data_IF_612256060214
#
_entry.id   IF_612256060214
#
_cell.length_a   1.000
_cell.length_b   1.000
_cell.length_c   1.000
_cell.angle_alpha   90.00
_cell.angle_beta   90.00
_cell.angle_gamma   90.00
#
_symmetry.space_group_name_H-M   'P 1'
#
loop_
_entity.id
_entity.type
_entity.pdbx_description
1 polymer ?
#
# COMPACT_ATOMS: atom_id res chain seq x y z
N UNK A 1 16.12 -22.82 -17.97
CA UNK A 1 16.19 -21.81 -19.39
C UNK A 1 15.22 -20.61 -19.03
N UNK A 2 16.06 -19.45 -18.66
CA UNK A 2 15.37 -18.14 -18.53
C UNK A 2 16.51 -16.78 -17.85
N UNK A 3 17.66 -17.64 -17.73
CA UNK A 3 18.66 -16.92 -16.52
C UNK A 3 19.28 -15.79 -17.60
N UNK A 4 19.25 -15.25 -18.72
CA UNK A 4 19.84 -14.70 -19.72
C UNK A 4 19.22 -14.09 -20.68
N UNK A 5 18.18 -13.26 -19.92
CA UNK A 5 17.42 -12.21 -21.18
C UNK A 5 17.74 -11.03 -20.26
N UNK A 6 17.27 -9.81 -20.62
CA UNK A 6 17.47 -8.46 -20.36
C UNK A 6 16.08 -8.31 -19.58
N UNK A 7 15.91 -7.44 -18.79
CA UNK A 7 14.45 -7.17 -17.88
C UNK A 7 13.24 -7.09 -19.24
N UNK A 8 12.71 -7.89 -18.39
CA UNK A 8 11.06 -7.67 -19.19
C UNK A 8 10.56 -6.55 -18.78
N UNK A 9 9.91 -5.25 -20.16
CA UNK A 9 9.56 -4.47 -20.02
C UNK A 9 8.03 -4.22 -19.95
N UNK A 10 7.07 -5.52 -20.44
CA UNK A 10 5.68 -6.14 -20.16
C UNK A 10 5.53 -6.45 -18.74
N UNK A 11 6.78 -6.95 -18.22
CA UNK A 11 6.65 -7.41 -16.77
C UNK A 11 7.05 -6.48 -15.55
N UNK A 12 7.37 -5.19 -16.19
CA UNK A 12 7.66 -3.78 -15.10
C UNK A 12 6.47 -3.94 -14.67
N UNK A 13 6.48 -3.80 -12.77
CA UNK A 13 4.87 -3.45 -12.48
C UNK A 13 4.29 -2.17 -12.85
N UNK A 14 2.92 -2.19 -13.15
CA UNK A 14 1.54 -1.25 -13.46
C UNK A 14 1.16 -1.10 -12.05
N UNK A 15 1.03 0.05 -11.86
CA UNK A 15 -0.09 0.28 -11.09
C UNK A 15 -1.40 0.60 -11.75
N UNK A 16 -2.65 -0.17 -11.65
CA UNK A 16 -3.59 -0.14 -12.03
C UNK A 16 -4.89 0.47 -11.55
N UNK A 17 -4.42 1.32 -10.04
CA UNK A 17 -5.63 2.16 -9.42
C UNK A 17 -5.44 3.43 -10.27
N UNK A 18 -6.90 3.98 -9.42
CA UNK A 18 -6.80 5.58 -9.87
C UNK A 18 -6.72 6.41 -8.51
N UNK A 19 -5.84 7.03 -8.95
CA UNK A 19 -5.60 8.46 -7.70
C UNK A 19 -6.41 9.16 -7.58
N UNK A 20 -7.29 9.30 -8.64
CA UNK A 20 -7.89 10.47 -8.60
C UNK A 20 -9.52 10.17 -7.83
N UNK A 21 -9.25 9.01 -8.51
CA UNK A 21 -11.01 8.53 -7.85
C UNK A 21 -10.83 8.06 -6.30
N UNK A 22 -9.31 8.02 -5.67
CA UNK A 22 -8.94 7.80 -4.43
C UNK A 22 -9.23 9.45 -3.91
N UNK A 23 -8.84 10.27 -4.60
CA UNK A 23 -8.48 11.62 -3.78
C UNK A 23 -10.23 11.84 -3.76
N UNK A 24 -11.09 11.98 -4.69
CA UNK A 24 -12.50 11.64 -4.61
C UNK A 24 -13.13 11.38 -3.45
N UNK A 25 -12.50 9.82 -2.93
CA UNK A 25 -13.20 8.88 -2.14
C UNK A 25 -12.96 9.79 -0.57
N UNK A 26 -11.07 10.40 -0.71
CA UNK A 26 -10.55 10.31 0.70
C UNK A 26 -11.19 11.85 0.61
N UNK A 27 -11.99 12.76 0.11
CA UNK A 27 -12.95 13.97 0.29
C UNK A 27 -14.22 13.79 0.79
N UNK A 28 -14.22 12.82 0.15
CA UNK A 28 -16.02 12.18 0.60
C UNK A 28 -15.78 11.59 1.88
N UNK A 29 -15.42 10.80 2.47
CA UNK A 29 -15.12 10.48 4.14
C UNK A 29 -14.78 11.73 4.79
N UNK A 30 -13.64 12.82 4.49
CA UNK A 30 -13.82 14.04 5.17
C UNK A 30 -15.11 14.47 5.80
N UNK A 31 -15.78 14.24 4.44
CA UNK A 31 -17.15 15.42 4.53
C UNK A 31 -18.12 14.27 5.12
N UNK A 32 -18.30 13.20 4.88
CA UNK A 32 -18.97 12.15 5.85
C UNK A 32 -18.94 12.65 7.18
N UNK A 33 -17.73 12.56 7.95
CA UNK A 33 -16.93 12.69 9.21
C UNK A 33 -17.93 13.80 9.77
N UNK A 34 -17.24 14.90 8.79
CA UNK A 34 -17.90 16.51 9.45
C UNK A 34 -19.42 16.45 9.51
N UNK A 35 -20.49 15.57 8.65
CA UNK A 35 -21.76 16.05 8.79
C UNK A 35 -22.04 15.07 9.53
N UNK A 36 -21.34 13.64 10.12
CA UNK A 36 -21.86 12.95 11.38
C UNK A 36 -21.66 13.72 12.72
N UNK A 37 -20.51 14.02 12.87
CA UNK A 37 -19.65 15.40 13.74
C UNK A 37 -21.06 16.54 14.14
N UNK A 38 -21.41 17.19 13.00
CA UNK A 38 -22.37 18.24 13.04
C UNK A 38 -23.80 17.28 13.42
N UNK A 39 -23.82 16.36 13.13
CA UNK A 39 -25.81 15.91 13.10
C UNK A 39 -25.45 15.37 14.61
N UNK A 40 -24.89 14.83 15.11
CA UNK A 40 -24.86 14.55 16.48
C UNK A 40 -24.76 15.58 17.65
N UNK A 41 -24.28 16.62 17.20
CA UNK A 41 -23.93 17.83 18.40
C UNK A 41 -25.39 18.97 18.12
N UNK A 42 -25.49 19.02 16.66
CA UNK A 42 -27.15 19.38 16.43
C UNK A 42 -28.31 18.49 17.35
N UNK A 43 -28.22 17.45 17.33
CA UNK A 43 -28.77 16.45 18.22
C UNK A 43 -28.96 17.37 19.55
N UNK A 44 -27.86 17.06 20.29
CA UNK A 44 -27.51 17.63 21.56
C UNK A 44 -28.10 18.89 21.75
N UNK A 45 -27.65 19.59 21.19
CA UNK A 45 -27.91 20.84 20.86
C UNK A 45 -29.58 21.20 21.13
N UNK A 46 -30.21 20.96 20.26
CA UNK A 46 -31.56 21.11 19.86
C UNK A 46 -32.36 20.10 21.04
N UNK A 47 -31.99 19.00 21.45
CA UNK A 47 -32.93 18.09 22.69
C UNK A 47 -32.44 19.38 23.87
N UNK A 48 -31.18 19.66 24.37
CA UNK A 48 -30.83 20.47 25.10
C UNK A 48 -31.95 22.05 25.35
N UNK A 49 -32.26 22.71 24.26
CA UNK A 49 -32.87 23.41 23.99
C UNK A 49 -34.09 23.14 24.65
N UNK A 50 -35.15 22.36 24.58
CA UNK A 50 -36.26 22.33 25.57
C UNK A 50 -36.43 22.63 26.78
N UNK A 51 -35.12 22.57 27.39
CA UNK A 51 -34.93 22.61 28.88
C UNK A 51 -35.94 24.11 29.04
N UNK A 52 -36.02 24.93 28.05
CA UNK A 52 -36.54 25.85 28.26
C UNK A 52 -38.06 26.45 28.60
N UNK A 53 -39.16 25.22 28.28
CA UNK A 53 -40.32 24.46 28.71
C UNK A 53 -40.69 23.20 29.44
N UNK A 54 -39.34 22.65 29.89
CA UNK A 54 -39.60 21.01 30.27
C UNK A 54 -38.81 21.51 31.77
N UNK A 55 -39.69 21.44 33.11
CA UNK A 55 -39.38 21.68 34.36
C UNK A 55 -39.75 20.39 35.30
N UNK A 56 -38.44 19.55 35.58
CA UNK A 56 -38.58 18.76 36.46
C UNK A 56 -37.60 18.67 37.17
N UNK A 57 -37.60 17.34 38.28
CA UNK A 57 -36.69 17.58 38.78
C UNK A 57 -35.63 16.26 38.27
N UNK A 58 -35.99 15.54 37.60
CA UNK A 58 -34.93 14.87 36.23
C UNK A 58 -34.63 15.51 35.23
N UNK A 59 -35.04 16.86 34.74
CA UNK A 59 -34.72 17.48 33.60
C UNK A 59 -33.36 17.10 33.01
N UNK A 60 -32.34 17.95 34.26
CA UNK A 60 -30.85 17.67 33.84
C UNK A 60 -30.48 16.60 33.31
N UNK A 61 -30.68 15.36 33.30
CA UNK A 61 -30.64 13.99 33.78
C UNK A 61 -31.23 13.45 32.32
N UNK A 62 -32.11 13.63 31.92
CA UNK A 62 -33.11 14.24 30.85
C UNK A 62 -31.72 14.45 29.73
N UNK A 63 -31.99 15.49 29.60
CA UNK A 63 -31.32 16.55 28.37
C UNK A 63 -29.61 16.13 28.48
N UNK A 64 -29.02 15.10 29.77
CA UNK A 64 -27.68 14.88 29.11
C UNK A 64 -27.83 13.54 28.44
N UNK A 65 -29.29 12.96 27.81
CA UNK A 65 -28.92 11.82 27.53
C UNK A 65 -28.72 11.73 26.16
N UNK A 66 -28.38 12.65 25.60
CA UNK A 66 -27.63 12.87 24.21
C UNK A 66 -26.50 13.25 23.86
N UNK A 67 -26.12 14.03 25.21
CA UNK A 67 -24.02 14.16 25.13
C UNK A 67 -23.68 13.39 24.72
N UNK A 68 -23.67 11.61 24.86
CA UNK A 68 -23.21 10.59 24.59
C UNK A 68 -22.76 10.65 22.51
N UNK A 69 -24.21 10.71 22.34
CA UNK A 69 -24.03 11.01 20.40
C UNK A 69 -23.63 12.42 19.75
N UNK A 70 -23.03 13.08 20.84
CA UNK A 70 -22.09 14.52 19.89
C UNK A 70 -20.59 13.58 20.23
N UNK A 71 -20.67 13.17 21.61
CA UNK A 71 -18.97 12.47 21.95
C UNK A 71 -18.83 12.06 20.96
N UNK A 72 -19.28 11.39 20.74
CA UNK A 72 -19.41 9.52 19.42
C UNK A 72 -19.20 10.05 18.10
N UNK A 73 -19.84 11.75 17.67
CA UNK A 73 -19.85 12.11 16.17
C UNK A 73 -18.29 12.69 16.05
N UNK A 74 -17.74 13.39 17.16
CA UNK A 74 -16.47 14.35 17.24
C UNK A 74 -15.92 12.75 17.31
N UNK A 75 -15.29 12.09 18.27
CA UNK A 75 -14.82 10.32 18.06
C UNK A 75 -14.89 10.10 16.84
N UNK A 76 -15.52 9.71 16.24
CA UNK A 76 -15.70 9.10 14.61
C UNK A 76 -15.71 9.85 13.60
N UNK A 77 -15.63 11.09 13.74
CA UNK A 77 -14.99 12.05 13.14
C UNK A 77 -13.69 12.12 12.62
N UNK A 78 -12.60 12.06 14.12
CA UNK A 78 -11.58 12.15 14.38
C UNK A 78 -10.82 11.01 13.54
N UNK A 79 -11.59 9.35 13.59
CA UNK A 79 -11.23 8.04 13.04
C UNK A 79 -11.21 8.61 11.68
N UNK A 80 -12.22 9.00 11.09
CA UNK A 80 -12.14 9.24 9.61
C UNK A 80 -10.99 10.10 9.10
N UNK A 81 -10.93 11.39 9.74
CA UNK A 81 -9.59 12.21 9.42
C UNK A 81 -8.20 11.10 9.66
N UNK A 82 -8.68 10.31 10.38
CA UNK A 82 -7.17 9.67 10.59
C UNK A 82 -7.15 8.57 9.31
N UNK A 83 -8.61 7.69 9.02
CA UNK A 83 -8.35 7.19 7.82
C UNK A 83 -7.66 7.96 6.32
N UNK A 84 -8.49 9.30 5.89
CA UNK A 84 -8.38 9.99 5.13
C UNK A 84 -7.06 10.71 5.35
N UNK A 85 -6.33 10.84 6.00
CA UNK A 85 -4.92 11.17 6.24
C UNK A 85 -4.03 10.20 5.66
N UNK A 86 -4.35 8.73 6.37
CA UNK A 86 -3.09 7.49 5.83
C UNK A 86 -3.15 7.65 4.30
N UNK A 87 -4.80 7.59 4.15
CA UNK A 87 -4.52 7.46 2.23
C UNK A 87 -4.19 8.60 1.59
N UNK A 88 -4.31 9.59 2.43
CA UNK A 88 -3.43 10.87 1.29
C UNK A 88 -2.15 10.72 1.15
N UNK A 89 -1.43 10.00 2.63
CA UNK A 89 0.01 10.09 2.52
C UNK A 89 -0.16 9.11 1.56
N UNK A 90 -0.48 7.90 1.46
CA UNK A 90 -0.50 6.66 0.34
C UNK A 90 -0.43 7.51 -1.18
N UNK A 91 -1.20 8.08 -1.60
CA UNK A 91 -1.77 8.57 -2.43
C UNK A 91 -0.31 9.50 -2.89
N UNK A 92 -0.18 10.30 -1.88
CA UNK A 92 1.14 11.09 -2.54
C UNK A 92 2.74 10.28 -2.61
N UNK A 93 2.82 9.10 -1.78
CA UNK A 93 3.55 8.08 -1.81
C UNK A 93 4.12 7.29 -3.29
N UNK A 94 2.42 7.00 -3.54
CA UNK A 94 2.39 6.40 -5.12
C UNK A 94 2.97 6.95 -5.75
N UNK A 95 2.26 8.01 -6.35
CA UNK A 95 2.06 9.25 -7.36
C UNK A 95 3.37 9.12 -8.17
N UNK A 96 4.91 9.44 -7.46
CA UNK A 96 5.92 9.40 -7.86
C UNK A 96 6.74 7.91 -7.99
N UNK A 97 5.72 6.58 -7.59
CA UNK A 97 6.29 5.34 -7.87
C UNK A 97 5.84 5.33 -9.26
N UNK A 98 4.15 5.08 -9.49
CA UNK A 98 3.61 5.28 -10.84
C UNK A 98 4.24 5.97 -12.12
N UNK A 99 5.07 7.18 -12.28
CA UNK A 99 5.78 7.84 -12.76
C UNK A 99 7.37 6.84 -13.00
N UNK A 100 7.80 6.40 -12.10
CA UNK A 100 9.16 5.65 -11.98
C UNK A 100 8.86 4.45 -12.66
N UNK A 101 7.83 3.66 -12.51
CA UNK A 101 7.56 2.44 -13.53
C UNK A 101 7.52 2.49 -14.76
N UNK A 102 6.56 3.62 -15.20
CA UNK A 102 6.58 4.10 -16.70
C UNK A 102 7.97 4.62 -17.17
N UNK A 103 8.79 5.14 -16.34
CA UNK A 103 10.31 5.42 -17.07
C UNK A 103 11.00 3.96 -16.93
N UNK A 104 11.23 3.25 -16.07
CA UNK A 104 11.43 2.31 -16.04
C UNK A 104 11.29 1.62 -17.22
N UNK A 105 9.71 0.39 -17.93
CA UNK A 105 9.19 0.04 -18.38
C UNK A 105 9.96 0.72 -20.39
N UNK A 106 9.87 2.16 -20.27
CA UNK A 106 10.38 2.99 -21.43
C UNK A 106 11.98 2.79 -21.13
N UNK A 107 12.85 2.66 -20.56
CA UNK A 107 14.38 2.24 -20.36
C UNK A 107 14.58 0.99 -20.74
N UNK A 108 13.93 0.27 -19.87
CA UNK A 108 13.58 -1.31 -20.58
C UNK A 108 13.50 -1.63 -22.11
N UNK A 109 12.37 -0.64 -22.60
CA UNK A 109 12.57 -0.74 -24.41
C UNK A 109 13.49 -0.39 -24.69
N UNK A 110 14.33 0.79 -24.17
CA UNK A 110 15.34 1.14 -25.11
C UNK A 110 16.37 0.63 -24.94
N UNK A 111 16.54 -0.18 -23.48
CA UNK A 111 18.04 -1.02 -23.91
C UNK A 111 17.89 -2.09 -24.86
N UNK A 112 16.48 -3.01 -25.04
CA UNK A 112 16.56 -3.87 -25.93
C UNK A 112 16.95 -3.54 -27.16
N UNK A 113 16.19 -2.43 -27.35
CA UNK A 113 16.36 -1.70 -28.71
C UNK A 113 17.78 -1.58 -28.71
N UNK A 114 18.53 -1.14 -28.19
CA UNK A 114 20.30 -0.76 -27.93
C UNK A 114 21.08 -2.03 -28.23
N UNK A 115 20.57 -2.87 -27.63
CA UNK A 115 21.45 -4.20 -27.71
C UNK A 115 20.72 -5.31 -28.93
N UNK A 116 19.86 -4.56 -29.83
CA UNK A 116 19.39 -5.52 -30.89
C UNK A 116 20.36 -5.86 -31.75
N UNK A 117 20.49 -7.33 -31.90
CA UNK A 117 21.38 -7.87 -32.90
C UNK A 117 22.43 -7.51 -32.54
N UNK A 118 22.99 -7.55 -30.67
CA UNK A 118 24.16 -7.58 -30.30
C UNK A 118 23.79 -8.88 -29.42
N UNK A 119 24.35 -10.78 -29.76
CA UNK A 119 23.92 -11.24 -29.34
C UNK A 119 25.39 -11.97 -28.32
N UNK A 120 26.36 -10.90 -28.45
CA UNK A 120 27.15 -10.77 -27.03
C UNK A 120 27.19 -9.80 -26.40
N UNK A 121 26.26 -8.78 -26.25
CA UNK A 121 26.44 -7.84 -25.23
C UNK A 121 26.55 -7.45 -23.85
N UNK A 122 25.95 -9.41 -23.46
CA UNK A 122 27.06 -9.92 -21.77
C UNK A 122 28.20 -9.87 -21.91
N UNK A 123 29.04 -9.70 -23.08
CA UNK A 123 30.71 -9.35 -22.83
C UNK A 123 31.21 -8.06 -22.56
N UNK A 124 29.81 -7.39 -22.76
CA UNK A 124 30.21 -5.76 -21.94
C UNK A 124 29.66 -5.19 -20.61
N UNK A 125 30.80 -5.54 -20.09
CA UNK A 125 30.13 -5.46 -18.33
C UNK A 125 29.36 -3.87 -18.16
N UNK A 126 29.41 -3.00 -19.09
CA UNK A 126 28.32 -1.67 -18.45
C UNK A 126 27.10 -1.71 -19.29
N UNK A 127 26.87 -2.92 -20.02
CA UNK A 127 25.52 -3.16 -20.54
C UNK A 127 25.01 -4.28 -19.80
N UNK A 128 26.02 -5.36 -18.88
CA UNK A 128 25.57 -5.90 -18.20
C UNK A 128 24.85 -5.24 -16.77
N UNK A 129 25.92 -4.52 -16.21
CA UNK A 129 25.47 -3.30 -15.45
C UNK A 129 24.43 -2.49 -15.28
N UNK A 130 24.18 -1.65 -16.67
CA UNK A 130 22.89 -1.14 -16.83
C UNK A 130 22.18 -1.69 -16.88
N UNK A 131 21.70 -3.15 -17.33
CA UNK A 131 20.62 -3.76 -17.07
C UNK A 131 20.21 -4.47 -15.39
N UNK A 132 21.01 -4.63 -14.84
CA UNK A 132 21.35 -4.92 -13.05
C UNK A 132 20.80 -3.66 -12.40
N UNK A 133 21.07 -2.89 -13.22
CA UNK A 133 20.54 -1.48 -12.18
C UNK A 133 19.67 -1.11 -12.61
N UNK A 134 18.62 -1.78 -13.41
CA UNK A 134 17.49 -0.86 -13.76
C UNK A 134 16.48 -2.13 -13.24
N UNK A 135 16.95 -3.62 -12.93
CA UNK A 135 16.57 -4.26 -12.27
C UNK A 135 16.39 -4.20 -10.85
N UNK A 136 17.28 -3.68 -10.69
CA UNK A 136 17.37 -3.22 -9.00
C UNK A 136 16.44 -1.42 -8.91
N UNK A 137 16.68 -0.83 -9.76
CA UNK A 137 15.73 0.05 -9.61
C UNK A 137 14.05 -0.01 -9.72
N UNK A 138 13.68 -1.02 -10.41
CA UNK A 138 12.58 -1.78 -10.20
C UNK A 138 12.21 -2.51 -8.78
N UNK A 139 13.11 -3.38 -7.94
CA UNK A 139 12.61 -3.92 -7.01
C UNK A 139 12.34 -2.77 -5.86
N UNK A 140 13.31 -1.87 -5.81
CA UNK A 140 13.53 -0.83 -4.82
C UNK A 140 11.96 0.04 -5.00
N UNK A 141 11.77 0.43 -6.53
CA UNK A 141 10.21 1.18 -6.77
C UNK A 141 8.99 0.14 -5.74
N UNK A 142 9.23 -1.12 -6.36
CA UNK A 142 8.21 -1.91 -6.10
C UNK A 142 8.09 -2.13 -4.43
N UNK A 143 9.46 -2.42 -3.63
CA UNK A 143 9.33 -2.34 -2.27
C UNK A 143 8.95 -1.03 -1.35
N UNK A 144 9.12 -0.21 -2.65
CA UNK A 144 8.59 1.20 -1.90
C UNK A 144 7.09 1.56 -2.22
N UNK A 145 6.51 0.79 -2.90
CA UNK A 145 4.88 0.74 -3.26
C UNK A 145 4.47 0.17 -2.39
N UNK A 146 4.94 -0.88 -1.80
CA UNK A 146 4.36 -2.31 -0.94
C UNK A 146 4.71 -1.53 0.71
N UNK A 147 5.36 -0.82 0.68
CA UNK A 147 5.95 -0.29 1.89
C UNK A 147 4.58 0.88 2.42
N UNK A 148 4.16 1.54 0.89
CA UNK A 148 3.41 2.82 1.23
C UNK A 148 2.10 2.47 1.93
N UNK A 149 1.67 0.77 1.28
CA UNK A 149 0.50 0.31 1.38
C UNK A 149 0.61 -0.38 2.95
N UNK A 150 1.58 -1.07 2.97
CA UNK A 150 1.77 -1.32 4.31
C UNK A 150 1.13 -0.08 5.46
N UNK A 151 1.83 0.71 5.45
CA UNK A 151 1.96 2.10 6.37
C UNK A 151 0.93 2.58 6.34
N UNK A 152 -0.42 2.57 5.25
CA UNK A 152 -1.40 2.99 4.91
C UNK A 152 -2.39 1.93 5.73
N UNK A 153 -2.15 0.90 5.31
CA UNK A 153 -2.74 -0.48 6.40
C UNK A 153 -2.70 -0.49 7.79
N UNK A 154 -1.78 -0.10 8.22
CA UNK A 154 -1.42 -0.15 9.98
C UNK A 154 -1.75 1.01 10.51
N UNK A 155 -1.49 2.26 9.72
CA UNK A 155 -2.08 3.58 10.33
C UNK A 155 -3.69 3.27 10.60
N UNK A 156 -4.43 2.38 9.07
CA UNK A 156 -5.73 1.97 9.82
C UNK A 156 -6.40 1.07 10.47
N UNK A 157 -6.20 0.33 10.35
CA UNK A 157 -6.00 -0.94 11.50
C UNK A 157 -5.70 -0.62 12.81
N UNK A 158 -4.43 -0.17 13.12
CA UNK A 158 -4.43 0.87 14.72
C UNK A 158 -6.07 1.25 15.28
N UNK A 159 -6.77 1.88 14.70
CA UNK A 159 -7.89 2.55 14.72
C UNK A 159 -8.93 1.17 15.56
N UNK A 160 -8.37 -0.19 15.43
CA UNK A 160 -9.60 -0.73 15.68
C UNK A 160 -8.84 -1.85 16.48
N UNK A 161 -7.52 -1.60 16.93
CA UNK A 161 -6.58 -2.91 17.59
C UNK A 161 -6.30 -3.90 16.91
N UNK A 162 -6.33 -3.52 15.18
CA UNK A 162 -5.92 -4.68 14.56
C UNK A 162 -4.44 -5.19 14.65
N UNK A 163 -4.20 -6.38 13.88
CA UNK A 163 -2.49 -6.60 13.85
C UNK A 163 -1.99 -5.72 12.83
N UNK A 164 -0.67 -5.26 12.75
CA UNK A 164 -0.17 -4.71 12.09
C UNK A 164 0.60 -5.56 11.01
N UNK A 165 0.79 -5.19 9.52
CA UNK A 165 1.22 -5.68 8.24
C UNK A 165 3.10 -5.26 8.78
N UNK A 166 3.94 -6.35 8.59
CA UNK A 166 5.42 -6.80 8.63
C UNK A 166 6.06 -6.98 7.19
N UNK A 167 7.18 -6.59 6.67
CA UNK A 167 7.66 -7.53 5.90
C UNK A 167 7.60 -8.80 5.71
N UNK A 168 7.21 -9.12 4.50
CA UNK A 168 8.32 -10.67 4.26
C UNK A 168 9.82 -10.78 4.52
N UNK A 169 9.38 -11.82 5.54
CA UNK A 169 10.79 -11.86 5.75
C UNK A 169 11.24 -13.59 5.57
N UNK A 170 10.08 -14.28 5.14
CA UNK A 170 10.26 -15.28 4.85
C UNK A 170 9.58 -16.81 6.12
N UNK A 171 9.48 -16.16 7.29
CA UNK A 171 9.06 -16.98 8.16
C UNK A 171 7.55 -17.40 8.01
N UNK A 172 7.16 -17.02 7.22
CA UNK A 172 5.61 -17.27 6.43
C UNK A 172 4.19 -16.77 7.72
N UNK A 173 4.41 -15.85 8.58
CA UNK A 173 3.73 -15.31 9.40
C UNK A 173 2.25 -14.55 8.55
N UNK A 174 0.80 -14.53 9.47
CA UNK A 174 -0.05 -14.53 8.55
C UNK A 174 0.26 -12.76 8.17
N UNK A 175 0.44 -11.70 8.64
CA UNK A 175 0.40 -10.68 8.76
C UNK A 175 1.75 -10.27 7.75
N UNK A 176 2.38 -10.95 7.09
CA UNK A 176 3.50 -10.81 6.15
C UNK A 176 3.42 -10.06 4.97
N UNK A 177 3.28 -9.34 4.45
CA UNK A 177 3.30 -8.73 3.05
C UNK A 177 4.13 -7.69 2.60
N UNK A 178 4.82 -8.09 1.39
CA UNK A 178 5.52 -7.59 0.82
C UNK A 178 7.28 -7.74 1.10
N UNK A 179 8.08 -7.21 0.09
CA UNK A 179 9.21 -7.77 1.02
C UNK A 179 10.25 -6.41 0.76
N UNK A 180 11.29 -6.43 0.91
CA UNK A 180 12.61 -5.49 1.04
C UNK A 180 13.14 -5.04 -0.27
N UNK A 181 13.54 -3.86 -0.41
CA UNK A 181 14.33 -4.41 -1.82
C UNK A 181 15.56 -5.06 -1.81
N UNK A 182 16.24 -4.77 -1.08
CA UNK A 182 17.81 -5.61 -0.47
C UNK A 182 17.10 -6.86 -0.94
N UNK A 183 16.14 -7.81 -0.33
CA UNK A 183 15.58 -9.38 -0.61
C UNK A 183 15.31 -9.43 -1.90
N UNK A 184 14.78 -8.44 -3.06
CA UNK A 184 14.03 -8.55 -4.38
C UNK A 184 15.77 -8.74 -5.18
N UNK A 185 16.52 -8.03 -4.55
CA UNK A 185 17.88 -7.84 -5.19
C UNK A 185 18.51 -9.30 -5.39
N UNK A 186 18.22 -9.93 -4.26
CA UNK A 186 18.75 -10.92 -3.96
C UNK A 186 18.14 -12.29 -4.77
N UNK A 187 16.95 -11.71 -5.20
CA UNK A 187 15.99 -13.16 -5.47
C UNK A 187 16.17 -13.41 -6.80
N UNK A 188 16.05 -14.37 -7.27
CA UNK A 188 15.51 -14.92 -8.65
C UNK A 188 14.40 -15.29 -9.02
N UNK A 189 14.04 -15.57 -10.19
CA UNK A 189 12.92 -15.83 -10.23
C UNK A 189 11.48 -14.49 -10.43
N UNK A 190 11.68 -13.44 -10.84
CA UNK A 190 11.63 -12.24 -10.89
C UNK A 190 10.66 -12.06 -12.05
N UNK A 191 9.52 -11.83 -12.39
CA UNK A 191 8.58 -11.52 -13.54
C UNK A 191 9.45 -10.39 -14.47
N UNK A 192 9.71 -9.28 -13.87
CA UNK A 192 10.83 -8.42 -14.67
C UNK A 192 12.50 -8.80 -14.76
N UNK A 193 12.48 -10.36 -14.34
CA UNK A 193 13.67 -10.70 -15.32
C UNK A 193 15.06 -11.04 -13.68
N UNK A 194 16.00 -12.13 -14.39
CA UNK A 194 17.22 -12.41 -12.89
C UNK A 194 17.97 -11.57 -13.02
N UNK A 195 19.22 -11.70 -12.03
CA UNK A 195 20.51 -10.87 -12.25
C UNK A 195 21.00 -11.57 -13.55
N UNK A 196 21.69 -10.13 -13.92
CA UNK A 196 22.56 -11.39 -15.30
C UNK A 196 24.28 -10.65 -14.84
N UNK A 197 24.51 -11.93 -15.29
CA UNK A 197 26.37 -12.22 -14.89
C UNK A 197 27.34 -11.43 -16.40
N UNK A 198 28.04 -10.93 -16.24
CA UNK A 198 29.41 -10.47 -17.33
C UNK A 198 29.34 -11.96 -17.95
N UNK A 199 29.31 -12.22 -19.05
CA UNK A 199 29.89 -13.39 -19.82
C UNK A 199 31.88 -13.13 -20.47
N UNK A 200 32.18 -13.69 -19.11
CA UNK A 200 33.75 -13.63 -19.23
C UNK A 200 34.54 -15.35 -20.39
N UNK A 201 35.31 -14.40 -21.32
CA UNK A 201 35.73 -14.98 -22.33
C UNK A 201 36.33 -16.53 -21.10
N UNK A 202 36.50 -17.72 -21.85
CA UNK A 202 36.85 -18.92 -21.26
C UNK A 202 38.38 -18.86 -20.47
N UNK A 203 39.16 -17.73 -21.07
CA UNK A 203 40.54 -17.57 -20.61
C UNK A 203 40.85 -16.70 -19.81
N UNK A 204 39.73 -15.86 -19.03
CA UNK A 204 39.48 -14.90 -17.74
C UNK A 204 38.57 -15.22 -16.93
N UNK A 205 39.36 -16.42 -16.20
CA UNK A 205 38.23 -16.69 -14.88
C UNK A 205 39.00 -16.31 -13.66
N UNK A 206 38.46 -14.83 -13.48
CA UNK A 206 39.11 -14.37 -11.91
C UNK A 206 37.56 -13.67 -11.72
N UNK A 207 36.93 -14.09 -10.29
CA UNK A 207 36.39 -13.91 -9.21
C UNK A 207 35.34 -12.50 -9.60
N UNK A 208 33.97 -13.03 -9.94
CA UNK A 208 32.71 -12.38 -9.47
C UNK A 208 31.95 -13.19 -9.31
N UNK A 209 32.31 -14.24 -8.10
CA UNK A 209 31.11 -15.29 -7.80
C UNK A 209 29.93 -14.17 -7.14
N UNK A 210 28.73 -14.16 -7.81
CA UNK A 210 27.81 -13.53 -7.25
C UNK A 210 26.57 -14.52 -6.78
N UNK A 211 26.26 -15.24 -5.51
CA UNK A 211 25.21 -16.14 -5.01
C UNK A 211 24.12 -15.83 -5.08
N UNK A 212 23.48 -15.75 -6.56
CA UNK A 212 21.93 -15.40 -6.83
C UNK A 212 20.99 -16.66 -5.85
N UNK A 213 21.66 -17.64 -5.32
CA UNK A 213 20.77 -18.47 -5.30
C UNK A 213 19.70 -18.42 -4.36
N UNK A 214 19.15 -17.40 -3.55
CA UNK A 214 17.84 -17.46 -2.60
C UNK A 214 16.58 -17.31 -3.69
N UNK A 215 16.46 -18.59 -3.36
CA UNK A 215 14.97 -19.19 -4.22
C UNK A 215 13.52 -18.72 -3.63
N UNK A 216 13.15 -17.45 -3.71
CA UNK A 216 11.99 -16.81 -2.99
C UNK A 216 10.79 -17.15 -4.64
N UNK A 217 10.68 -18.46 -4.46
CA UNK A 217 9.07 -18.91 -5.57
C UNK A 217 7.94 -19.18 -4.85
N UNK A 218 7.56 -17.20 -5.02
CA UNK A 218 6.61 -17.20 -4.32
C UNK A 218 4.88 -17.82 -5.67
N UNK A 219 4.48 -18.34 -4.94
CA UNK A 219 3.19 -18.81 -6.55
C UNK A 219 2.47 -17.05 -6.52
N UNK A 220 2.47 -16.59 -7.17
CA UNK A 220 1.30 -15.76 -8.20
C UNK A 220 1.62 -14.09 -7.58
N UNK A 221 1.00 -13.38 -8.60
CA UNK A 221 0.70 -11.90 -8.42
C UNK A 221 1.53 -10.77 -8.45
N UNK A 222 2.68 -10.82 -9.76
CA UNK A 222 3.72 -10.01 -9.10
C UNK A 222 3.47 -9.04 -10.19
N UNK A 223 2.50 -9.06 -11.64
CA UNK A 223 3.01 -8.31 -12.72
C UNK A 223 1.51 -7.28 -13.34
N UNK A 224 0.44 -6.60 -11.69
CA UNK A 224 -0.44 -5.90 -11.97
C UNK A 224 -0.71 -5.88 -10.47
N UNK A 225 -0.48 -4.35 -9.49
CA UNK A 225 -0.42 -3.80 -8.50
C UNK A 225 -2.03 -3.07 -8.53
N UNK A 226 -2.42 -3.43 -8.03
CA UNK A 226 -4.33 -2.97 -7.63
C UNK A 226 -4.24 -1.78 -6.59
N UNK A 227 -2.70 -1.50 -6.25
CA UNK A 227 -3.00 -1.15 -5.14
C UNK A 227 -3.81 -1.82 -3.75
N UNK A 228 -4.10 -0.92 -2.65
CA UNK A 228 -4.65 -1.61 -1.30
C UNK A 228 -6.12 -2.62 -1.41
N UNK A 229 -6.55 -2.27 -2.61
CA UNK A 229 -7.51 -3.61 -2.99
C UNK A 229 -6.81 -4.89 -2.61
N UNK A 230 -5.44 -4.89 -3.00
CA UNK A 230 -4.41 -6.83 -2.83
C UNK A 230 -4.52 -6.91 -0.98
N UNK A 231 -4.70 -5.81 -0.56
CA UNK A 231 -5.03 -5.59 1.46
C UNK A 231 -6.20 -6.13 1.64
N UNK A 232 -7.45 -6.97 1.30
CA UNK A 232 -8.50 -6.87 1.65
C UNK A 232 -8.49 -8.41 1.51
N UNK A 233 -7.71 -9.34 1.55
CA UNK A 233 -8.14 -11.01 2.34
C UNK A 233 -7.08 -10.71 3.98
N UNK A 234 -6.34 -9.52 4.07
CA UNK A 234 -5.92 -9.56 5.73
C UNK A 234 -7.11 -9.19 6.78
N UNK A 235 -7.10 -10.03 7.88
CA UNK A 235 -8.00 -10.00 8.77
C UNK A 235 -8.76 -8.72 9.80
N UNK A 236 -7.24 -8.02 9.38
CA UNK A 236 -7.32 -6.80 9.67
C UNK A 236 -8.43 -5.53 9.51
N UNK A 237 -8.80 -6.17 8.18
CA UNK A 237 -9.92 -5.49 7.24
C UNK A 237 -11.59 -5.69 7.84
N UNK A 238 -11.41 -7.02 7.80
CA UNK A 238 -12.36 -7.63 9.01
C UNK A 238 -12.88 -7.34 9.67
N UNK A 239 -11.63 -6.91 10.90
CA UNK A 239 -12.20 -6.70 12.09
C UNK A 239 -12.33 -4.98 12.19
N UNK A 240 -11.74 -5.07 11.47
CA UNK A 240 -11.44 -3.20 10.89
C UNK A 240 -13.32 -3.05 10.40
N UNK A 241 -14.06 -3.50 9.54
CA UNK A 241 -15.69 -3.40 9.13
C UNK A 241 -16.39 -3.87 10.61
N UNK A 242 -16.40 -4.63 11.25
CA UNK A 242 -16.96 -5.59 13.01
C UNK A 242 -16.81 -4.11 13.31
N UNK A 243 -15.57 -3.94 13.78
CA UNK A 243 -15.42 -2.37 14.98
C UNK A 243 -16.33 -1.65 14.64
N UNK A 244 -16.16 -0.96 13.21
CA UNK A 244 -16.74 0.25 12.94
C UNK A 244 -18.67 -0.10 12.57
N UNK A 245 -18.99 -1.13 12.50
CA UNK A 245 -20.38 -1.76 12.79
C UNK A 245 -20.33 -1.69 13.94
N UNK A 246 -20.03 -1.88 14.53
CA UNK A 246 -20.42 -2.39 16.64
C UNK A 246 -20.39 -0.57 17.05
N UNK A 247 -19.35 0.50 16.70
CA UNK A 247 -19.74 1.48 16.69
C UNK A 247 -20.82 2.33 16.08
N UNK A 248 -21.53 1.83 14.93
CA UNK A 248 -22.78 2.46 14.52
C UNK A 248 -23.51 2.13 15.38
N UNK A 249 -23.79 0.87 15.83
CA UNK A 249 -24.90 -0.15 16.90
C UNK A 249 -25.03 0.83 17.89
N UNK A 250 -23.84 1.02 18.72
CA UNK A 250 -23.88 2.30 19.79
C UNK A 250 -23.86 3.18 20.13
N UNK A 251 -24.05 4.16 18.57
CA UNK A 251 -24.65 5.82 18.19
C UNK A 251 -25.41 5.39 18.33
N UNK A 252 -26.50 4.35 17.64
CA UNK A 252 -27.83 4.55 17.23
C UNK A 252 -28.78 4.04 18.78
N UNK A 253 -28.20 3.18 19.70
CA UNK A 253 -28.92 2.82 20.86
C UNK A 253 -29.63 1.18 20.34
N UNK A 254 -29.42 1.03 19.79
CA UNK A 254 -29.68 -0.50 19.02
C UNK A 254 -28.89 -2.11 18.45
#
# INVERSE_FOLDING_TARGET
MSDDIPVIPEEVPEFTGDLEQLDLGIAGVRSAGTSLKDSGSAIHTRFGGLSAYYKAPEAEALFATTAPVATKGEEFATELETVASALDTYAAAVGPLKQKFDQLRRDAIAFRAKIEGDDEWRADGDLVEENNNRRSDINAAYAAFQAAERDCYNKIVALVGGQALVVNDGSDKENMYGYRGEDLNNAGGLPWGDPVEESNPWYYVHEHVWDFAVGFVVDGVWGTIKGLGTLVGFSGWDAAGQAWVGLGKLATGI
#
